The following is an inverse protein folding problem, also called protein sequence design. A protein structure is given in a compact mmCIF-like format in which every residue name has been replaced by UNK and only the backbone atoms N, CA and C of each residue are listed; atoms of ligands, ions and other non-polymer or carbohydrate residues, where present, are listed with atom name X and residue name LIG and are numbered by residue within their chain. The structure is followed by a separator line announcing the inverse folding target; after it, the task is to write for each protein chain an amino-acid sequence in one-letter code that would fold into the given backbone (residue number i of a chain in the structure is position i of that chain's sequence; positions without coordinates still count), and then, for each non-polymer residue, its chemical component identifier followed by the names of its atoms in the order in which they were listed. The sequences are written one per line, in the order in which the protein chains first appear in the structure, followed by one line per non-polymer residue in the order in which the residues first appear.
data_IF_461163356938
#
_entry.id   IF_461163356938
#
_cell.length_a   1.000
_cell.length_b   1.000
_cell.length_c   1.000
_cell.angle_alpha   90.00
_cell.angle_beta   90.00
_cell.angle_gamma   90.00
#
_symmetry.space_group_name_H-M   'P 1'
#
loop_
_entity.id
_entity.type
_entity.pdbx_description
1 polymer ?
#
# COMPACT_ATOMS: atom_id res chain seq x y z
N UNK A 1 -8.49 11.94 -8.91
CA UNK A 1 -7.30 11.66 -8.24
C UNK A 1 -7.63 11.37 -6.67
N UNK A 2 -6.65 10.90 -5.72
CA UNK A 2 -7.09 10.82 -4.49
C UNK A 2 -6.63 12.13 -3.85
N UNK A 3 -7.00 12.71 -2.86
CA UNK A 3 -7.22 13.98 -2.51
C UNK A 3 -7.28 13.87 -1.14
N UNK A 4 -6.06 14.49 -0.06
CA UNK A 4 -5.93 14.87 1.32
C UNK A 4 -6.54 16.26 1.15
N UNK A 5 -7.13 16.54 2.45
CA UNK A 5 -7.97 17.88 2.60
C UNK A 5 -6.67 18.56 2.97
N UNK A 6 -6.71 19.79 1.98
CA UNK A 6 -5.99 21.00 1.91
C UNK A 6 -5.64 21.37 3.64
N UNK A 7 -6.18 21.42 4.58
CA UNK A 7 -5.88 21.68 5.68
C UNK A 7 -4.93 20.91 6.28
N UNK A 8 -4.68 19.46 5.71
CA UNK A 8 -3.22 19.39 6.01
C UNK A 8 -2.21 19.52 5.59
N UNK A 9 -2.33 19.46 4.60
CA UNK A 9 -0.75 19.85 3.40
C UNK A 9 -0.76 21.47 4.11
N UNK A 10 -1.57 22.20 4.15
CA UNK A 10 -1.26 23.65 5.01
C UNK A 10 -1.06 24.01 6.20
N UNK A 11 -0.72 22.88 7.51
CA UNK A 11 -0.56 22.63 8.49
C UNK A 11 0.57 22.60 8.60
N UNK A 12 1.42 21.51 7.61
CA UNK A 12 2.61 21.08 7.38
C UNK A 12 3.16 21.75 6.94
N UNK A 13 2.95 23.10 5.64
CA UNK A 13 3.49 24.19 5.61
C UNK A 13 3.86 25.50 6.06
N UNK A 14 2.94 25.29 7.06
CA UNK A 14 2.73 26.27 7.99
C UNK A 14 3.60 26.20 9.36
N UNK A 15 3.97 24.59 9.24
CA UNK A 15 5.06 23.87 10.96
C UNK A 15 5.45 24.93 11.13
N UNK A 16 6.01 25.62 12.25
CA UNK A 16 7.14 26.18 12.52
C UNK A 16 7.87 25.65 13.34
N UNK A 17 7.46 24.04 14.33
CA UNK A 17 8.23 22.93 14.94
C UNK A 17 8.07 21.63 14.60
N UNK A 18 9.09 21.28 15.05
CA UNK A 18 8.46 19.43 14.57
C UNK A 18 8.07 18.46 14.57
N UNK A 19 7.10 19.13 15.58
CA UNK A 19 5.89 17.82 16.47
C UNK A 19 5.15 17.93 15.70
N UNK A 20 4.64 18.77 14.71
CA UNK A 20 4.00 18.73 13.62
C UNK A 20 4.31 17.91 12.18
N UNK A 21 5.33 18.03 11.94
CA UNK A 21 5.99 17.19 11.17
C UNK A 21 6.09 15.64 11.47
N UNK A 22 6.49 15.23 12.85
CA UNK A 22 6.40 14.29 13.52
C UNK A 22 4.66 13.38 13.43
N UNK A 23 3.88 13.92 13.47
CA UNK A 23 2.57 13.79 13.33
C UNK A 23 2.02 13.47 11.77
N UNK A 24 2.46 14.01 10.88
CA UNK A 24 2.16 13.86 9.56
C UNK A 24 2.94 12.86 9.12
N UNK A 25 4.35 12.50 9.91
CA UNK A 25 5.34 11.32 9.51
C UNK A 25 4.34 9.76 10.51
N UNK A 26 4.00 10.11 10.92
CA UNK A 26 2.89 8.94 11.72
C UNK A 26 1.51 8.73 11.08
N UNK A 27 1.16 9.48 10.47
CA UNK A 27 0.10 9.59 9.46
C UNK A 27 0.20 9.13 8.18
N UNK A 28 1.67 9.27 7.68
CA UNK A 28 2.45 8.55 6.60
C UNK A 28 2.52 7.04 6.84
N UNK A 29 2.93 6.71 8.40
CA UNK A 29 2.87 5.24 8.30
C UNK A 29 1.54 4.81 8.56
N UNK A 30 0.53 5.42 9.11
CA UNK A 30 -0.97 5.36 9.34
C UNK A 30 -1.40 4.36 7.88
N UNK A 31 -1.08 5.42 7.10
CA UNK A 31 -1.36 5.77 5.08
C UNK A 31 -1.13 4.40 4.30
N UNK A 32 -0.09 4.31 4.06
CA UNK A 32 1.29 3.28 3.66
C UNK A 32 0.39 1.61 4.34
N UNK A 33 0.47 1.83 5.52
CA UNK A 33 -0.25 0.68 5.99
C UNK A 33 -1.61 0.56 5.63
N UNK A 34 -2.50 1.37 5.25
CA UNK A 34 -3.99 1.15 4.82
C UNK A 34 -4.13 0.39 3.98
N UNK A 35 -3.25 0.66 3.04
CA UNK A 35 -3.21 0.02 1.38
C UNK A 35 -2.92 -1.54 1.41
N UNK A 36 -2.25 -2.11 2.18
CA UNK A 36 -1.42 -3.44 2.52
C UNK A 36 -2.55 -3.86 2.73
N UNK A 37 -3.05 -3.91 3.48
CA UNK A 37 -4.66 -5.08 3.81
C UNK A 37 -5.57 -5.78 2.19
N UNK A 38 -5.70 -4.32 1.58
CA UNK A 38 -6.66 -4.15 0.97
C UNK A 38 -6.28 -4.92 -0.15
N UNK A 39 -4.54 -4.48 -0.70
CA UNK A 39 -4.03 -4.96 -2.06
C UNK A 39 -3.65 -6.65 -1.18
N UNK A 40 -2.81 -7.05 -0.20
CA UNK A 40 -2.99 -8.40 0.22
C UNK A 40 -4.27 -9.45 0.00
N UNK A 41 -5.68 -8.51 0.46
CA UNK A 41 -6.93 -9.25 0.54
C UNK A 41 -7.06 -10.15 -1.23
N UNK A 42 -6.97 -8.96 -1.96
CA UNK A 42 -6.76 -9.28 -3.36
C UNK A 42 -5.78 -10.16 -3.90
N UNK A 43 -4.46 -10.39 -3.00
CA UNK A 43 -3.85 -11.38 -3.83
C UNK A 43 -3.74 -12.63 -3.51
N UNK A 44 -4.25 -12.72 -1.81
CA UNK A 44 -4.79 -13.85 -1.41
C UNK A 44 -5.82 -14.35 -2.09
N UNK A 45 -6.73 -13.97 -2.63
CA UNK A 45 -7.87 -14.29 -3.09
C UNK A 45 -7.87 -15.25 -4.83
N UNK A 46 -6.32 -15.01 -5.03
CA UNK A 46 -5.99 -16.03 -6.32
C UNK A 46 -5.28 -17.46 -6.14
N UNK A 47 -6.03 -18.19 -6.86
CA UNK A 47 -5.47 -19.60 -6.61
C UNK A 47 -4.24 -19.66 -6.64
N UNK A 48 -3.34 -20.52 -5.94
CA UNK A 48 -1.92 -20.59 -6.11
C UNK A 48 -1.71 -21.16 -7.53
N UNK A 49 -0.60 -20.74 -8.34
CA UNK A 49 -0.21 -20.77 -9.65
C UNK A 49 -1.64 -20.21 -10.73
N UNK A 50 -2.40 -19.80 -10.39
CA UNK A 50 -3.88 -18.92 -11.73
C UNK A 50 -3.16 -17.30 -11.59
N UNK A 51 -3.65 -16.81 -12.37
CA UNK A 51 -3.49 -15.48 -12.34
C UNK A 51 -1.72 -14.91 -12.54
N UNK A 52 -0.81 -15.45 -12.67
CA UNK A 52 0.46 -15.65 -12.39
C UNK A 52 1.11 -13.82 -12.41
N UNK A 53 0.83 -13.69 -13.47
CA UNK A 53 0.89 -11.83 -13.93
C UNK A 53 0.26 -11.05 -12.93
N UNK A 54 -0.78 -10.81 -12.21
CA UNK A 54 -2.00 -10.54 -11.66
C UNK A 54 -1.18 -10.11 -9.99
N UNK A 55 -0.92 -11.80 -9.86
CA UNK A 55 -0.31 -11.91 -8.85
C UNK A 55 1.02 -11.62 -7.87
N UNK A 56 1.83 -11.60 -9.24
CA UNK A 56 3.14 -10.61 -9.04
C UNK A 56 3.02 -9.05 -9.35
N UNK A 57 2.14 -8.42 -9.94
CA UNK A 57 1.77 -7.20 -9.72
C UNK A 57 1.30 -6.39 -8.38
N UNK A 58 0.02 -7.46 -7.84
CA UNK A 58 -0.16 -7.05 -6.05
C UNK A 58 0.79 -7.56 -5.40
N UNK A 59 1.78 -8.54 -5.70
CA UNK A 59 2.38 -8.55 -4.47
C UNK A 59 3.41 -8.06 -4.58
N UNK A 60 4.44 -7.57 -6.46
CA UNK A 60 5.30 -6.06 -6.07
C UNK A 60 4.78 -4.40 -5.69
N UNK A 61 3.46 -4.23 -5.85
CA UNK A 61 2.84 -2.90 -4.90
C UNK A 61 2.59 -3.07 -3.99
N UNK A 62 1.93 -4.39 -2.73
CA UNK A 62 2.19 -4.41 -1.30
C UNK A 62 3.79 -4.62 -1.33
N UNK A 63 4.53 -5.17 -1.37
CA UNK A 63 5.77 -5.36 -0.75
C UNK A 63 6.64 -3.72 -1.16
N UNK A 64 6.11 -2.82 -2.09
CA UNK A 64 6.53 -1.54 -1.80
C UNK A 64 5.96 -0.46 -1.06
N UNK A 65 4.71 -0.87 -0.64
CA UNK A 65 3.67 -0.37 0.29
C UNK A 65 4.58 -0.55 1.79
N UNK A 66 5.46 -1.75 1.61
CA UNK A 66 5.65 -2.41 3.07
C UNK A 66 7.37 -1.05 3.21
N UNK A 67 7.76 -0.96 1.95
CA UNK A 67 8.86 -0.34 1.77
C UNK A 67 8.81 0.90 2.04
N UNK A 68 7.51 1.76 1.84
CA UNK A 68 7.15 3.02 2.03
C UNK A 68 6.96 3.41 3.83
N UNK A 69 6.18 2.37 4.16
CA UNK A 69 5.79 2.23 5.58
C UNK A 69 7.31 2.65 6.43
N UNK A 70 8.38 1.48 5.74
CA UNK A 70 9.86 1.56 6.61
C UNK A 70 10.60 2.81 6.04
N UNK A 71 9.78 3.51 5.04
CA UNK A 71 10.90 5.17 5.39
C UNK A 71 10.52 6.04 5.87
N UNK A 72 9.21 6.05 6.16
CA UNK A 72 8.09 7.07 6.69
C UNK A 72 8.70 6.68 8.29
N UNK A 73 8.47 5.65 8.49
CA UNK A 73 8.85 4.75 9.80
C UNK A 73 10.40 5.77 10.39
N UNK A 74 11.43 5.41 9.16
CA UNK A 74 12.74 6.12 9.15
C UNK A 74 13.11 7.71 9.05
N UNK A 75 12.47 8.05 8.71
CA UNK A 75 12.20 9.46 8.67
C UNK A 75 11.49 9.93 9.52
N UNK A 76 10.66 9.30 10.62
CA UNK A 76 10.03 9.68 11.78
C UNK A 76 11.24 9.85 12.66
N UNK A 77 11.51 8.73 12.83
CA UNK A 77 12.61 7.95 13.97
C UNK A 77 13.77 9.26 13.82
N UNK A 78 14.27 9.69 12.22
CA UNK A 78 15.56 10.81 12.13
C UNK A 78 15.28 11.87 12.89
N UNK A 79 13.92 12.25 12.78
CA UNK A 79 13.84 13.84 13.36
C UNK A 79 12.88 13.98 14.98
N UNK A 80 13.26 12.32 15.59
CA UNK A 80 13.17 12.52 17.02
C UNK A 80 11.87 11.66 17.55
N UNK A 81 11.02 11.42 16.57
CA UNK A 81 9.42 10.90 16.97
C UNK A 81 9.72 9.47 16.98
N UNK A 82 8.94 8.56 17.02
CA UNK A 82 8.88 6.76 17.34
C UNK A 82 7.42 6.58 16.58
N UNK A 83 7.60 5.60 15.34
CA UNK A 83 6.42 5.15 14.97
C UNK A 83 5.47 4.46 15.73
N UNK A 84 3.98 5.14 16.13
CA UNK A 84 3.40 3.78 16.81
C UNK A 84 2.37 2.94 15.85
N UNK A 85 2.27 2.00 16.33
CA UNK A 85 1.81 0.79 15.18
C UNK A 85 1.13 -0.34 15.90
N UNK A 86 1.48 -0.64 17.11
CA UNK A 86 0.59 -1.90 18.20
C UNK A 86 -0.02 -1.00 18.78
N UNK A 87 -1.30 -0.96 18.22
CA UNK A 87 -2.83 -0.27 18.81
C UNK A 87 -3.63 -0.46 17.64
N UNK A 88 -5.05 -0.72 18.35
CA UNK A 88 -6.09 -0.94 17.80
C UNK A 88 -6.41 0.25 16.52
N UNK A 89 -6.64 1.39 17.23
CA UNK A 89 -6.34 2.46 16.23
C UNK A 89 -5.48 2.92 15.22
N UNK A 90 -4.41 1.76 14.94
CA UNK A 90 -3.45 1.77 13.81
C UNK A 90 -4.03 1.41 13.03
N UNK A 91 -5.07 0.25 12.53
CA UNK A 91 -5.93 -0.98 11.80
C UNK A 91 -6.87 0.17 11.53
N UNK A 92 -7.02 0.33 10.66
CA UNK A 92 -8.18 0.92 9.68
C UNK A 92 -9.29 0.07 9.98
N UNK A 93 -10.85 0.45 9.98
CA UNK A 93 -11.68 -0.08 9.73
C UNK A 93 -11.95 -0.34 8.15
N UNK A 94 -12.09 -1.37 8.14
CA UNK A 94 -12.56 -1.82 6.49
C UNK A 94 -14.03 -2.40 6.73
N UNK A 95 -14.89 -1.93 5.79
CA UNK A 95 -14.64 -1.17 5.00
C UNK A 95 -15.09 0.32 5.00
N UNK A 96 -13.85 1.05 4.73
CA UNK A 96 -13.80 2.76 4.83
C UNK A 96 -12.76 3.24 4.70
N UNK A 97 -12.71 4.64 4.90
CA UNK A 97 -11.95 5.27 4.69
C UNK A 97 -10.54 4.83 4.70
N UNK A 98 -9.74 5.85 3.82
CA UNK A 98 -7.90 5.96 4.22
C UNK A 98 -7.91 6.80 5.28
N UNK A 99 -7.04 6.42 5.99
CA UNK A 99 -6.42 7.75 6.86
C UNK A 99 -6.13 9.40 6.32
N UNK A 100 -6.27 9.96 6.90
CA UNK A 100 -6.67 11.43 6.54
C UNK A 100 -7.86 11.78 5.91
N UNK A 101 -8.52 11.33 5.77
CA UNK A 101 -9.93 11.55 4.85
C UNK A 101 -9.25 11.25 3.61
N UNK A 102 -8.33 10.76 3.16
CA UNK A 102 -7.60 10.92 1.78
C UNK A 102 -8.99 10.18 0.66
N UNK A 103 -9.24 11.28 -0.51
CA UNK A 103 -10.31 11.16 -1.24
C UNK A 103 -11.85 10.99 -0.54
N UNK A 104 -12.51 12.04 -0.37
CA UNK A 104 -13.76 11.82 0.37
C UNK A 104 -14.64 11.17 -0.35
N UNK A 105 -15.72 10.58 -0.29
CA UNK A 105 -16.34 8.96 -0.61
C UNK A 105 -15.66 8.02 -0.79
N UNK A 106 -14.20 7.72 -1.04
CA UNK A 106 -13.75 6.01 -1.32
C UNK A 106 -14.02 5.41 -0.04
N UNK A 107 -14.82 4.55 -0.12
CA UNK A 107 -14.30 3.16 0.68
C UNK A 107 -13.88 2.30 0.41
N UNK A 108 -12.72 1.70 1.59
CA UNK A 108 -11.57 0.84 0.82
C UNK A 108 -11.88 -0.77 1.42
N UNK A 109 -12.68 -1.52 1.15
CA UNK A 109 -12.59 -2.52 1.33
C UNK A 109 -11.65 -3.81 1.19
N UNK A 110 -11.64 -5.11 1.62
CA UNK A 110 -11.18 -6.22 1.77
C UNK A 110 -11.89 -7.16 0.81
N UNK A 111 -11.29 -7.43 -0.37
CA UNK A 111 -12.22 -7.69 -1.27
C UNK A 111 -11.59 -8.89 -2.16
N UNK A 112 -11.72 -9.42 -2.77
CA UNK A 112 -11.33 -10.68 -3.90
C UNK A 112 -11.46 -9.97 -5.02
N UNK A 113 -10.18 -10.23 -5.91
CA UNK A 113 -9.33 -9.52 -7.18
C UNK A 113 -10.40 -9.30 -8.31
N UNK A 114 -10.84 -8.53 -8.58
CA UNK A 114 -11.55 -7.81 -9.55
C UNK A 114 -11.28 -6.67 -10.86
N UNK A 115 -11.41 -7.34 -12.31
CA UNK A 115 -10.85 -5.75 -12.65
C UNK A 115 -11.76 -4.72 -11.96
N UNK A 116 -12.94 -4.76 -11.49
CA UNK A 116 -13.86 -3.97 -11.09
C UNK A 116 -13.23 -3.30 -9.82
N UNK A 117 -12.44 -3.86 -9.04
CA UNK A 117 -11.96 -3.69 -7.95
C UNK A 117 -10.62 -2.79 -7.88
N UNK A 118 -9.73 -3.31 -9.02
CA UNK A 118 -8.53 -2.80 -9.20
C UNK A 118 -8.96 -1.35 -9.84
N UNK A 119 -10.01 -1.37 -10.36
CA UNK A 119 -10.15 0.49 -11.74
C UNK A 119 -10.85 1.28 -10.72
N UNK A 120 -11.91 0.58 -9.82
CA UNK A 120 -12.45 1.56 -8.85
C UNK A 120 -11.72 2.01 -7.48
N UNK A 121 -11.17 1.14 -7.49
CA UNK A 121 -10.25 1.54 -5.76
C UNK A 121 -9.20 1.23 -6.48
N UNK A 122 -8.32 0.44 -6.41
CA UNK A 122 -6.47 0.50 -6.07
C UNK A 122 -6.29 1.65 -7.06
N UNK A 123 -6.43 1.93 -8.42
CA UNK A 123 -5.75 2.80 -9.40
C UNK A 123 -6.63 4.17 -8.87
N UNK A 124 -7.41 4.39 -8.29
CA UNK A 124 -8.04 5.38 -7.57
C UNK A 124 -7.36 5.95 -6.55
N UNK A 125 -6.48 4.79 -5.52
CA UNK A 125 -5.56 5.54 -4.77
C UNK A 125 -4.03 5.75 -5.24
N UNK A 126 -3.81 4.83 -6.09
CA UNK A 126 -2.66 5.29 -6.77
C UNK A 126 -2.96 6.42 -7.89
N UNK A 127 -3.35 7.14 -8.11
CA UNK A 127 -3.81 8.29 -9.20
C UNK A 127 -2.82 9.24 -8.82
N UNK A 128 -2.02 9.52 -9.92
CA UNK A 128 -1.14 10.60 -9.65
C UNK A 128 -1.67 11.83 -10.33
N UNK A 129 -0.85 12.97 -9.64
CA UNK A 129 -1.61 14.62 -10.14
C UNK A 129 -1.78 14.65 -11.35
N UNK A 130 -0.60 14.35 -12.42
CA UNK A 130 -0.72 14.59 -13.66
C UNK A 130 -0.78 13.06 -14.10
N UNK A 131 -2.34 12.98 -14.85
CA UNK A 131 -2.32 11.49 -15.58
C UNK A 131 -1.91 11.42 -16.67
N UNK A 132 -1.01 10.86 -16.89
CA UNK A 132 -0.57 9.74 -18.86
C UNK A 132 -1.59 9.43 -19.16
N UNK A 133 -1.78 9.41 -20.47
CA UNK A 133 -3.19 8.67 -20.97
C UNK A 133 -1.80 7.91 -22.43
N UNK A 134 -1.59 6.54 -22.03
CA UNK A 134 -1.11 5.69 -22.92
C UNK A 134 -2.61 4.27 -23.49
N UNK A 135 -1.88 4.88 -24.97
CA UNK A 135 -3.25 3.77 -25.50
C UNK A 135 -2.99 2.18 -25.23
N UNK A 136 -4.36 1.34 -25.41
CA UNK A 136 -4.38 0.45 -25.34
C UNK A 136 -4.27 -0.12 -27.02
N UNK A 137 -3.51 -0.81 -27.32
CA UNK A 137 -2.80 -1.20 -29.10
C UNK A 137 -3.87 -3.02 -28.83
N UNK A 138 -4.11 -3.09 -30.29
CA UNK A 138 -4.77 -4.20 -30.72
C UNK A 138 -4.00 -5.59 -30.43
N UNK A 139 -3.93 -7.21 -30.02
CA UNK A 139 -5.79 -7.28 -29.99
C UNK A 139 -6.15 -6.60 -28.18
N UNK A 140 -7.32 -6.24 -27.71
CA UNK A 140 -8.01 -5.62 -27.36
C UNK A 140 -8.36 -7.11 -26.81
N UNK A 141 -7.94 -8.10 -25.62
CA UNK A 141 -8.80 -8.82 -24.90
C UNK A 141 -9.99 -8.37 -24.43
N UNK A 142 -10.89 -9.24 -24.60
CA UNK A 142 -12.43 -8.53 -24.25
C UNK A 142 -12.51 -8.14 -22.19
N UNK A 143 -12.06 -6.27 -22.31
CA UNK A 143 -11.91 -5.75 -21.29
C UNK A 143 -13.52 -5.70 -21.21
N UNK A 144 -14.27 -6.01 -19.79
CA UNK A 144 -15.41 -4.91 -19.58
C UNK A 144 -14.93 -3.71 -19.57
N UNK A 145 -15.70 -3.15 -20.29
CA UNK A 145 -15.78 -1.51 -20.55
C UNK A 145 -15.57 -1.45 -18.84
N UNK A 146 -14.35 -0.29 -18.40
CA UNK A 146 -14.37 0.72 -17.54
C UNK A 146 -16.16 1.04 -17.15
N UNK A 147 -16.62 0.54 -15.78
CA UNK A 147 -17.59 1.41 -15.12
C UNK A 147 -17.39 2.95 -15.52
N UNK A 148 -18.20 4.16 -15.68
CA UNK A 148 -17.51 5.60 -15.70
C UNK A 148 -17.72 6.21 -13.78
N UNK A 149 -16.64 6.66 -13.88
CA UNK A 149 -15.77 7.10 -12.74
C UNK A 149 -16.67 8.28 -12.07
N UNK A 150 -16.43 8.34 -10.72
CA UNK A 150 -17.68 9.51 -9.84
C UNK A 150 -16.43 10.15 -10.73
N UNK A 151 -17.27 11.82 -11.04
CA UNK A 151 -16.66 12.98 -10.80
C UNK A 151 -15.48 13.50 -10.39
N UNK A 152 -14.26 13.60 -10.38
CA UNK A 152 -13.42 14.17 -9.38
C UNK A 152 -14.32 15.10 -8.53
N UNK A 153 -14.41 15.63 -7.19
CA UNK A 153 -14.63 16.56 -6.59
C UNK A 153 -14.04 17.75 -6.94
N UNK A 154 -14.26 19.37 -6.83
CA UNK A 154 -13.65 20.34 -7.58
C UNK A 154 -12.60 20.50 -6.42
N UNK A 155 -12.06 22.03 -6.34
CA UNK A 155 -10.89 22.31 -6.22
C UNK A 155 -11.06 22.53 -4.18
N UNK A 156 -9.76 22.08 -3.65
CA UNK A 156 -9.58 22.07 -1.93
C UNK A 156 -8.53 21.12 -1.88
N UNK A 157 -8.00 20.19 -2.27
CA UNK A 157 -7.43 18.90 -2.31
C UNK A 157 -6.07 18.80 -2.68
N UNK A 158 -5.51 17.78 -2.34
CA UNK A 158 -3.90 17.60 -2.81
C UNK A 158 -3.65 16.01 -3.08
N UNK A 159 -2.75 15.62 -3.66
CA UNK A 159 -2.00 14.66 -3.94
C UNK A 159 -1.62 13.47 -2.48
N UNK A 160 -1.68 12.41 -2.85
CA UNK A 160 -0.35 11.67 -1.58
C UNK A 160 0.84 12.63 -2.06
N UNK A 161 1.17 12.26 -3.28
CA UNK A 161 2.89 13.45 -3.64
C UNK A 161 2.54 14.53 -3.26
N UNK A 162 1.61 15.60 -3.01
CA UNK A 162 1.66 16.36 -2.21
C UNK A 162 1.98 16.73 -1.13
N UNK A 163 1.36 15.47 -0.71
CA UNK A 163 1.50 15.54 1.16
C UNK A 163 3.03 15.25 1.05
N UNK A 164 3.51 14.43 1.04
CA UNK A 164 5.01 14.12 1.12
C UNK A 164 6.06 15.18 0.48
N UNK A 165 5.40 15.95 -0.77
CA UNK A 165 5.93 17.05 -0.77
C UNK A 165 6.00 18.21 -0.15
N UNK A 166 5.32 18.34 0.96
CA UNK A 166 4.80 19.46 1.87
C UNK A 166 5.76 18.78 3.06
N UNK A 167 6.06 17.95 3.34
CA UNK A 167 6.90 17.30 4.12
C UNK A 167 8.35 17.47 3.90
N UNK A 168 8.87 17.40 2.66
CA UNK A 168 9.76 17.35 1.78
C UNK A 168 10.47 18.84 2.22
N UNK A 169 9.22 19.81 1.43
CA UNK A 169 9.50 21.50 1.59
C UNK A 169 10.00 21.62 3.23
N UNK A 170 9.34 21.01 3.94
CA UNK A 170 9.18 21.47 5.76
C UNK A 170 10.53 20.66 6.49
N UNK A 171 10.61 20.05 5.95
CA UNK A 171 12.23 19.38 6.58
C UNK A 171 13.42 20.14 6.15
N UNK A 172 13.03 20.55 4.90
CA UNK A 172 14.41 21.64 4.26
C UNK A 172 14.56 23.10 4.56
N UNK A 173 13.05 23.02 5.30
CA UNK A 173 12.90 24.69 6.13
C UNK A 173 13.63 24.70 7.40
N UNK A 174 13.03 23.80 7.97
CA UNK A 174 13.62 23.22 8.89
C UNK A 174 15.04 22.85 9.48
N UNK A 175 15.58 21.97 8.46
CA UNK A 175 16.95 22.26 8.15
C UNK A 175 17.42 20.73 9.56
N UNK A 176 18.86 21.14 9.45
CA UNK A 176 19.52 19.64 9.72
C UNK A 176 19.29 19.75 11.29
N UNK A 177 18.87 20.83 11.82
CA UNK A 177 18.66 20.73 13.25
C UNK A 177 17.74 19.59 14.00
N UNK A 178 17.11 19.34 12.97
CA UNK A 178 15.33 18.21 13.45
C UNK A 178 15.58 16.94 13.88
N UNK A 179 17.14 16.53 12.94
CA UNK A 179 17.78 15.33 12.70
C UNK A 179 18.29 14.77 13.91
N UNK A 180 17.13 14.44 14.94
CA UNK A 180 17.63 14.28 16.84
C UNK A 180 17.22 12.97 16.93
N UNK A 181 17.22 12.06 16.54
CA UNK A 181 16.56 10.67 16.19
C UNK A 181 18.25 10.20 17.05
N UNK A 182 18.12 9.04 17.59
CA UNK A 182 19.10 7.89 17.57
C UNK A 182 19.29 7.13 16.02
N UNK A 183 20.11 7.38 15.80
CA UNK A 183 21.08 6.54 14.47
C UNK A 183 20.91 5.42 14.41
N UNK A 184 20.71 4.33 15.77
CA UNK A 184 20.68 3.36 15.71
C UNK A 184 19.65 2.45 15.70
N UNK A 185 18.17 3.62 15.43
CA UNK A 185 16.93 3.16 14.90
C UNK A 185 16.61 2.87 13.75
N UNK A 186 17.91 3.43 12.56
CA UNK A 186 17.60 3.01 11.54
C UNK A 186 16.76 1.75 10.90
N UNK A 187 16.43 1.28 10.67
CA UNK A 187 15.37 0.17 9.69
C UNK A 187 15.99 0.41 8.09
N UNK A 188 17.52 -1.08 7.99
CA UNK A 188 17.71 -0.98 6.65
C UNK A 188 18.01 -2.84 6.29
N UNK A 189 17.38 -3.24 5.19
CA UNK A 189 17.83 -4.49 4.97
C UNK A 189 18.07 -4.53 3.03
N UNK A 190 18.87 -4.23 2.88
CA UNK A 190 19.48 -4.30 1.52
C UNK A 190 19.58 -5.70 1.13
N UNK A 191 19.33 -6.92 1.66
CA UNK A 191 18.94 -8.17 1.65
C UNK A 191 16.71 -8.12 0.70
N UNK A 192 17.00 -7.63 0.82
CA UNK A 192 15.40 -7.35 0.59
C UNK A 192 14.77 -6.03 -0.50
N UNK A 193 15.56 -4.51 0.26
CA UNK A 193 15.19 -4.24 -0.62
C UNK A 193 16.22 -3.30 -1.27
N UNK A 194 16.74 -2.90 -2.24
CA UNK A 194 18.02 -1.92 -2.71
C UNK A 194 18.25 -1.21 -1.90
N UNK A 195 19.88 -0.94 -2.32
CA UNK A 195 20.35 -0.12 -1.37
C UNK A 195 19.89 1.51 -1.50
N UNK A 196 19.34 1.87 -2.48
CA UNK A 196 19.22 3.02 -3.28
C UNK A 196 17.59 3.84 -2.99
N UNK A 197 17.18 2.73 -2.37
CA UNK A 197 15.34 2.83 -2.04
C UNK A 197 15.70 3.08 -0.86
N UNK A 198 16.06 1.47 0.34
CA UNK A 198 16.36 1.61 1.63
C UNK A 198 17.89 2.22 2.42
N UNK A 199 17.72 3.00 2.63
CA UNK A 199 19.35 3.58 3.70
C UNK A 199 18.93 4.57 4.82
N UNK A 200 20.12 4.14 5.46
CA UNK A 200 19.58 4.71 6.95
C UNK A 200 19.13 6.97 6.47
N UNK A 201 18.34 7.19 7.80
CA UNK A 201 18.12 8.64 7.47
C UNK A 201 18.61 9.29 8.22
N UNK A 202 19.99 10.31 7.88
CA UNK A 202 20.45 11.23 8.96
C UNK A 202 20.95 11.94 8.52
N UNK A 203 20.41 13.22 7.25
CA UNK A 203 20.13 14.30 6.77
C UNK A 203 19.25 15.00 6.73
N UNK A 204 18.71 16.24 6.26
CA UNK A 204 17.76 16.29 5.30
C UNK A 204 17.77 15.78 3.92
N UNK A 205 18.87 15.79 3.17
CA UNK A 205 19.58 15.25 1.50
C UNK A 205 18.55 13.57 2.08
N UNK A 206 19.16 12.61 2.83
CA UNK A 206 18.53 11.43 2.75
C UNK A 206 16.87 11.47 3.12
N UNK A 207 16.68 12.03 3.73
CA UNK A 207 14.79 12.24 4.33
C UNK A 207 14.13 12.56 2.68
N UNK A 208 14.60 13.89 2.27
CA UNK A 208 13.97 14.24 1.07
C UNK A 208 14.38 12.87 -0.18
N UNK A 209 15.42 12.28 -0.02
CA UNK A 209 16.08 11.03 -1.04
C UNK A 209 14.75 10.10 -1.05
N UNK A 210 14.65 9.35 0.27
CA UNK A 210 14.10 8.49 0.91
C UNK A 210 12.09 8.72 0.35
N UNK A 211 11.77 10.06 0.87
CA UNK A 211 10.37 10.27 0.82
C UNK A 211 9.91 10.38 -0.66
N UNK A 212 11.23 11.16 -1.74
CA UNK A 212 11.45 10.92 -2.65
C UNK A 212 10.52 9.84 -3.58
N UNK A 213 11.28 8.28 -3.37
CA UNK A 213 11.11 7.20 -3.57
C UNK A 213 9.57 6.61 -3.33
N UNK A 214 9.28 6.84 -2.30
CA UNK A 214 7.57 6.69 -2.02
C UNK A 214 6.49 7.60 -3.26
N UNK A 215 7.44 9.07 -3.47
CA UNK A 215 6.16 9.61 -4.47
C UNK A 215 6.56 9.05 -5.92
N UNK A 216 7.73 8.79 -6.15
CA UNK A 216 8.10 8.04 -7.24
C UNK A 216 7.32 6.78 -7.73
N UNK A 217 7.32 5.67 -6.37
CA UNK A 217 6.60 4.56 -6.96
C UNK A 217 5.15 4.30 -6.93
N UNK A 218 4.65 4.93 -6.20
CA UNK A 218 2.97 5.60 -5.95
C UNK A 218 2.52 5.95 -7.09
N UNK A 219 2.92 7.12 -7.01
CA UNK A 219 2.43 8.09 -8.30
C UNK A 219 2.93 8.01 -9.82
N UNK A 220 4.33 7.87 -9.61
CA UNK A 220 5.54 7.93 -10.79
C UNK A 220 6.00 9.49 -10.75
N UNK A 221 6.22 9.86 -12.08
CA UNK A 221 6.69 11.59 -12.58
C UNK A 221 5.78 11.56 -13.78
N UNK A 222 5.36 12.75 -13.36
CA UNK A 222 5.14 13.70 -14.67
C UNK A 222 5.47 13.72 -15.92
N UNK A 223 6.48 12.85 -16.03
CA UNK A 223 7.32 12.91 -17.11
C UNK A 223 7.59 11.34 -17.81
N UNK A 224 7.48 10.31 -16.68
CA UNK A 224 7.29 9.14 -17.09
C UNK A 224 6.74 8.13 -16.56
N UNK A 225 6.21 7.18 -17.00
CA UNK A 225 5.82 5.87 -16.05
C UNK A 225 6.88 4.98 -15.66
N UNK A 226 8.01 5.06 -16.06
CA UNK A 226 9.16 4.24 -15.64
C UNK A 226 9.91 4.95 -15.05
N UNK A 227 10.04 4.54 -13.65
CA UNK A 227 11.43 5.28 -12.81
C UNK A 227 12.84 4.17 -13.63
N UNK A 228 13.51 5.33 -14.54
CA UNK A 228 14.99 4.55 -15.29
C UNK A 228 15.47 3.55 -14.46
N UNK A 229 15.84 3.33 -13.00
CA UNK A 229 16.33 1.89 -12.61
C UNK A 229 14.96 0.97 -11.85
N UNK A 230 13.69 1.19 -11.65
CA UNK A 230 13.05 0.57 -10.72
C UNK A 230 11.40 0.39 -10.85
N UNK A 231 11.48 0.38 -12.47
CA UNK A 231 10.37 0.13 -12.96
C UNK A 231 8.91 1.05 -13.16
N UNK A 232 7.82 0.25 -13.21
CA UNK A 232 6.42 1.59 -13.56
C UNK A 232 5.84 1.41 -12.60
N UNK A 233 5.24 2.49 -11.86
CA UNK A 233 4.39 2.53 -10.44
C UNK A 233 3.53 2.46 -10.64
N UNK A 234 2.83 2.97 -9.61
CA UNK A 234 1.78 1.26 -9.17
C UNK A 234 0.01 1.59 -9.80
N UNK A 235 0.10 2.72 -10.16
CA UNK A 235 -1.33 3.37 -10.73
C UNK A 235 -1.50 2.24 -12.18
N UNK A 236 0.00 2.57 -12.71
CA UNK A 236 -0.11 2.31 -14.45
C UNK A 236 0.19 0.55 -14.31
N UNK A 237 0.97 -0.28 -13.53
CA UNK A 237 1.09 -1.55 -12.73
C UNK A 237 -0.96 -1.93 -12.59
N UNK A 238 -1.21 -1.19 -11.74
CA UNK A 238 -2.79 -1.82 -11.89
C UNK A 238 -3.21 -1.44 -13.19
N UNK A 239 -3.13 -0.68 -13.60
CA UNK A 239 -3.27 -0.59 -15.23
C UNK A 239 -3.20 -1.40 -15.85
N UNK A 240 -2.32 -2.44 -15.70
CA UNK A 240 -1.82 -3.57 -16.56
C UNK A 240 -2.96 -4.81 -16.17
N UNK A 241 -3.58 -4.83 -15.56
CA UNK A 241 -4.15 -5.77 -14.89
C UNK A 241 -5.73 -5.40 -15.67
N UNK A 242 -6.35 -4.26 -15.36
CA UNK A 242 -7.57 -3.82 -15.93
C UNK A 242 -7.68 -3.63 -17.71
N UNK A 243 -6.45 -3.64 -17.97
CA UNK A 243 -5.99 -3.34 -19.98
C UNK A 243 -6.12 -4.55 -20.43
N UNK A 244 -5.26 -5.68 -19.57
CA UNK A 244 -4.91 -6.79 -19.82
C UNK A 244 -4.29 -7.32 -20.42
N UNK A 245 -3.20 -6.01 -20.09
CA UNK A 245 -1.87 -6.05 -21.17
C UNK A 245 -0.81 -5.14 -19.98
N UNK A 246 0.91 -5.74 -20.56
CA UNK A 246 2.13 -4.94 -19.43
C UNK A 246 2.43 -3.50 -20.53
N UNK A 247 2.38 -2.52 -19.80
CA UNK A 247 2.66 -1.26 -20.42
C UNK A 247 4.27 -1.78 -20.92
N UNK A 248 4.52 -1.08 -22.21
CA UNK A 248 5.60 -1.32 -22.50
C UNK A 248 6.18 0.21 -23.65
N UNK A 249 7.54 0.22 -23.91
CA UNK A 249 8.18 1.33 -24.51
C UNK A 249 7.50 1.29 -25.78
N UNK A 250 7.21 2.61 -26.63
CA UNK A 250 6.74 2.19 -27.84
C UNK A 250 6.53 3.42 -28.74
N UNK A 251 8.12 3.39 -29.48
CA UNK A 251 8.16 4.89 -30.30
C UNK A 251 7.22 4.87 -31.29
N UNK A 252 6.13 4.45 -31.40
CA UNK A 252 5.01 4.77 -32.46
C UNK A 252 4.16 5.63 -31.92
N UNK A 253 4.23 5.74 -30.45
CA UNK A 253 2.92 6.39 -29.62
C UNK A 253 3.94 7.63 -29.48
N UNK A 254 3.19 9.38 -29.25
CA UNK A 254 3.68 10.19 -28.92
C UNK A 254 4.32 10.13 -27.39
N UNK A 255 3.55 9.55 -26.63
CA UNK A 255 4.18 9.81 -25.38
C UNK A 255 4.90 8.32 -24.91
N UNK A 256 5.55 7.74 -25.96
CA UNK A 256 6.98 7.03 -25.41
C UNK A 256 5.83 5.99 -25.17
N UNK A 257 5.21 5.59 -25.03
CA UNK A 257 4.31 3.89 -24.26
C UNK A 257 2.93 3.65 -24.62
N UNK A 258 3.01 2.26 -24.61
CA UNK A 258 1.68 2.07 -24.93
C UNK A 258 1.17 0.60 -23.80
N UNK A 259 0.17 0.53 -23.63
CA UNK A 259 -0.77 -1.18 -23.18
C UNK A 259 -0.71 -1.91 -24.23
N UNK A 260 0.84 -2.64 -24.80
CA UNK A 260 0.97 -3.52 -25.78
C UNK A 260 1.56 -4.42 -25.82
N UNK A 261 2.26 -5.10 -24.45
CA UNK A 261 3.02 -5.83 -24.11
C UNK A 261 2.29 -7.32 -23.83
N UNK A 262 3.19 -8.01 -23.06
CA UNK A 262 2.61 -8.93 -22.62
C UNK A 262 1.37 -9.30 -22.43
N UNK A 263 0.41 -10.30 -22.53
CA UNK A 263 -0.87 -10.45 -21.47
C UNK A 263 -0.93 -10.77 -20.30
N UNK A 264 -1.79 -9.94 -19.81
CA UNK A 264 -2.24 -9.99 -17.92
C UNK A 264 -3.42 -10.04 -18.11
N UNK A 265 -3.52 -11.75 -17.82
CA UNK A 265 -4.84 -12.38 -17.88
C UNK A 265 -5.34 -12.67 -16.66
N UNK A 266 -6.83 -11.94 -16.60
CA UNK A 266 -7.33 -12.76 -15.30
C UNK A 266 -8.93 -13.74 -15.69
N UNK A 267 -8.43 -14.48 -15.54
CA UNK A 267 -9.57 -15.97 -15.50
C UNK A 267 -10.16 -15.82 -13.96
N UNK A 268 -11.47 -15.66 -13.73
CA UNK A 268 -12.24 -15.99 -12.34
C UNK A 268 -12.39 -16.74 -11.80
N UNK A 269 -12.08 -18.16 -12.84
CA UNK A 269 -11.97 -19.79 -12.44
C UNK A 269 -10.69 -19.64 -11.17
N UNK A 270 -9.80 -18.94 -11.68
CA UNK A 270 -8.74 -18.92 -10.69
C UNK A 270 -8.57 -17.83 -9.53
N UNK A 271 -9.91 -18.01 -8.83
CA UNK A 271 -10.00 -16.90 -7.91
C UNK A 271 -11.03 -16.90 -7.42
N UNK A 272 -10.94 -17.34 -5.60
CA UNK A 272 -11.81 -17.63 -4.73
C UNK A 272 -12.87 -16.43 -4.47
N UNK A 273 -13.96 -17.03 -4.25
CA UNK A 273 -15.29 -16.18 -4.20
C UNK A 273 -15.55 -15.69 -2.83
N UNK A 274 -14.64 -15.00 -2.41
CA UNK A 274 -14.00 -14.39 -0.61
C UNK A 274 -15.40 -13.93 0.00
N UNK A 275 -15.64 -14.08 0.93
CA UNK A 275 -16.96 -12.90 1.89
C UNK A 275 -16.32 -11.52 1.53
N UNK A 276 -16.76 -10.79 1.36
CA UNK A 276 -16.31 -9.44 0.50
C UNK A 276 -16.45 -8.71 2.69
N UNK A 277 -15.26 -7.71 2.90
CA UNK A 277 -15.36 -7.70 4.43
C UNK A 277 -15.63 -8.22 5.22
N UNK A 278 -15.15 -9.19 5.39
CA UNK A 278 -15.52 -10.68 6.77
C UNK A 278 -14.70 -10.05 7.84
N UNK A 279 -15.77 -10.44 9.10
CA UNK A 279 -14.90 -9.97 10.10
C UNK A 279 -15.17 -11.44 10.85
N UNK A 280 -14.48 -11.44 11.71
CA UNK A 280 -14.22 -12.64 12.76
C UNK A 280 -15.74 -13.09 12.87
N UNK A 281 -16.35 -12.22 13.32
CA UNK A 281 -17.76 -12.60 14.05
C UNK A 281 -19.14 -12.96 12.53
N UNK A 282 -18.49 -12.76 11.71
CA UNK A 282 -19.17 -12.95 10.87
C UNK A 282 -19.09 -14.95 10.39
N UNK A 283 -18.13 -15.15 10.98
CA UNK A 283 -17.93 -16.84 10.97
C UNK A 283 -18.74 -17.22 12.31
N UNK A 284 -19.33 -18.49 12.16
CA UNK A 284 -19.97 -19.27 13.46
C UNK A 284 -18.61 -19.62 14.41
N UNK A 285 -19.28 -19.42 15.76
CA UNK A 285 -18.43 -20.15 16.70
C UNK A 285 -17.98 -21.41 16.46
N UNK A 286 -16.82 -21.95 16.38
CA UNK A 286 -16.29 -23.01 16.60
C UNK A 286 -16.18 -23.70 14.60
N UNK A 287 -16.49 -22.93 14.09
CA UNK A 287 -16.38 -23.29 12.48
C UNK A 287 -14.50 -23.33 12.57
N UNK A 288 -14.33 -23.98 11.23
CA UNK A 288 -12.71 -23.41 11.11
C UNK A 288 -12.31 -22.43 10.28
N UNK A 289 -13.80 -21.68 9.56
CA UNK A 289 -13.29 -20.27 9.32
C UNK A 289 -12.95 -19.26 10.35
N UNK A 290 -13.61 -19.33 11.40
CA UNK A 290 -13.34 -18.68 12.95
C UNK A 290 -12.21 -18.81 13.31
N UNK A 291 -11.60 -20.41 13.29
CA UNK A 291 -10.93 -20.46 13.84
C UNK A 291 -9.53 -19.75 13.00
N UNK A 292 -9.28 -20.15 11.83
CA UNK A 292 -8.26 -19.29 11.08
C UNK A 292 -8.15 -18.15 11.23
N UNK A 293 -9.47 -17.42 11.09
CA UNK A 293 -9.64 -15.70 11.28
C UNK A 293 -8.85 -15.67 12.48
N UNK A 294 -9.09 -15.96 13.90
CA UNK A 294 -8.37 -15.88 14.66
C UNK A 294 -6.84 -15.96 14.83
N UNK A 295 -6.35 -16.80 14.14
CA UNK A 295 -4.88 -17.04 14.40
C UNK A 295 -4.54 -16.46 12.94
N UNK A 296 -4.58 -16.01 12.13
CA UNK A 296 -4.66 -15.17 11.26
C UNK A 296 -4.29 -13.82 11.70
N UNK A 297 -5.46 -13.48 13.10
CA UNK A 297 -5.86 -12.17 13.13
C UNK A 297 -4.51 -11.79 14.74
N UNK A 298 -4.37 -12.92 15.12
CA UNK A 298 -3.35 -13.04 16.51
C UNK A 298 -1.95 -13.09 15.93
N UNK A 299 -1.95 -13.65 14.64
CA UNK A 299 -0.04 -13.61 13.62
C UNK A 299 -0.21 -12.16 13.24
N UNK A 300 -1.06 -11.25 12.96
CA UNK A 300 -1.17 -10.13 12.10
C UNK A 300 -0.80 -9.01 13.52
N UNK A 301 -1.44 -9.54 14.47
CA UNK A 301 -0.71 -8.36 15.66
C UNK A 301 0.19 -8.93 16.55
N UNK A 302 0.39 -9.72 16.04
CA UNK A 302 2.05 -10.22 16.72
C UNK A 302 3.07 -9.39 15.61
N UNK A 303 2.90 -9.51 14.66
CA UNK A 303 3.57 -8.71 13.25
C UNK A 303 3.77 -7.52 13.77
N UNK A 304 2.19 -7.17 14.08
CA UNK A 304 2.39 -5.45 14.07
C UNK A 304 3.72 -5.32 15.63
N UNK A 305 3.13 -5.60 16.00
CA UNK A 305 4.11 -5.38 17.80
C UNK A 305 5.84 -5.56 17.79
N UNK A 306 5.97 -6.64 16.57
CA UNK A 306 7.32 -6.91 16.05
C UNK A 306 7.75 -5.88 15.12
N UNK A 307 7.57 -5.40 14.50
CA UNK A 307 7.67 -4.46 13.49
C UNK A 307 7.66 -2.74 14.46
N UNK A 308 6.87 -2.78 15.27
CA UNK A 308 6.99 -1.56 16.17
C UNK A 308 8.07 -1.96 17.38
N UNK A 309 8.22 -3.10 18.00
CA UNK A 309 9.66 -3.19 18.56
C UNK A 309 10.97 -2.91 17.65
N UNK A 310 11.22 -3.45 16.05
CA UNK A 310 11.84 -3.05 15.30
C UNK A 310 12.23 -1.95 15.01
N UNK A 311 10.99 -1.09 14.39
CA UNK A 311 11.38 0.47 14.82
C UNK A 311 11.60 1.54 15.32
N UNK A 312 11.58 0.80 16.89
CA UNK A 312 11.59 1.63 17.81
C UNK A 312 12.91 1.07 19.11
N UNK A 313 14.19 0.92 18.33
CA UNK A 313 15.11 0.27 18.88
C UNK A 313 16.15 -0.79 18.65
N UNK A 314 14.84 -1.80 17.82
CA UNK A 314 15.73 -2.80 17.30
C UNK A 314 15.52 -3.56 15.77
N UNK A 315 16.20 -3.05 15.23
CA UNK A 315 16.25 -3.10 13.75
C UNK A 315 16.53 -4.65 13.03
N UNK A 316 17.59 -4.92 14.49
CA UNK A 316 18.42 -6.42 14.09
C UNK A 316 16.90 -7.52 14.06
N UNK A 317 15.98 -7.25 14.77
CA UNK A 317 14.39 -7.75 14.62
C UNK A 317 13.93 -8.08 13.27
N UNK A 318 14.28 -7.17 12.21
CA UNK A 318 13.51 -7.08 11.22
C UNK A 318 13.61 -8.55 10.42
N UNK A 319 14.66 -9.21 10.34
CA UNK A 319 14.56 -11.00 10.33
C UNK A 319 13.54 -11.47 10.64
N UNK A 320 13.44 -11.69 11.71
CA UNK A 320 12.33 -12.49 13.13
C UNK A 320 10.88 -11.89 12.60
N UNK A 321 10.79 -10.79 12.37
CA UNK A 321 9.20 -10.30 11.37
C UNK A 321 9.01 -10.39 10.19
N UNK A 322 10.25 -10.63 9.80
CA UNK A 322 10.35 -11.67 8.11
C UNK A 322 9.03 -12.72 7.94
N UNK A 323 9.30 -13.11 9.42
CA UNK A 323 9.41 -14.68 9.56
C UNK A 323 7.68 -15.20 9.59
N UNK A 324 7.39 -13.85 10.35
CA UNK A 324 5.97 -13.79 10.98
C UNK A 324 5.08 -13.24 9.68
N UNK A 325 5.62 -12.61 8.95
CA UNK A 325 5.21 -12.39 7.09
C UNK A 325 4.47 -13.73 6.61
N UNK A 326 5.69 -14.61 6.51
CA UNK A 326 5.56 -15.74 5.67
C UNK A 326 4.07 -16.53 6.80
N UNK A 327 4.61 -16.86 7.50
CA UNK A 327 2.84 -17.14 8.56
C UNK A 327 1.85 -17.00 8.36
N UNK A 328 1.66 -15.46 8.29
CA UNK A 328 0.30 -15.00 7.80
C UNK A 328 0.51 -14.98 5.95
N UNK A 329 0.94 -15.74 5.50
CA UNK A 329 0.63 -16.07 4.01
C UNK A 329 -0.06 -17.18 4.09
N UNK A 330 0.72 -17.77 5.06
CA UNK A 330 -0.15 -19.26 4.97
C UNK A 330 -0.94 -19.71 5.57
N UNK A 331 -1.53 -18.44 6.92
CA UNK A 331 -2.69 -18.85 7.46
C UNK A 331 -3.72 -18.66 6.67
N UNK A 332 -3.45 -17.34 5.26
CA UNK A 332 -4.27 -17.08 4.84
C UNK A 332 -5.17 -17.66 3.57
N UNK A 333 -3.54 -18.20 3.21
CA UNK A 333 -3.87 -19.34 2.11
C UNK A 333 -4.81 -20.56 2.35
N UNK A 334 -4.76 -20.73 3.92
CA UNK A 334 -5.82 -22.19 4.26
C UNK A 334 -6.68 -21.04 4.46
N UNK A 335 -7.07 -20.20 4.90
CA UNK A 335 -8.10 -18.95 5.12
C UNK A 335 -9.12 -18.85 3.98
N UNK A 336 -8.54 -18.39 2.87
CA UNK A 336 -8.94 -18.28 1.08
C UNK A 336 -9.76 -19.28 0.90
N UNK A 337 -8.71 -20.58 1.50
CA UNK A 337 -9.33 -22.30 0.47
C UNK A 337 -10.52 -22.71 1.50
N UNK A 338 -10.94 -22.35 2.41
CA UNK A 338 -12.14 -22.33 3.65
C UNK A 338 -13.15 -21.93 3.29
N UNK A 339 -14.33 -23.09 2.57
CA UNK A 339 -15.73 -22.41 2.09
C UNK A 339 -17.06 -22.48 3.82
N UNK A 340 -17.51 -21.54 3.71
CA UNK A 340 -17.97 -20.90 4.47
C UNK A 340 -19.33 -21.78 4.50
N UNK A 341 -19.79 -22.99 5.64
CA UNK A 341 -20.78 -23.97 5.30
C UNK A 341 -22.42 -23.25 5.00
N UNK A 342 -22.82 -23.55 4.18
CA UNK A 342 -23.99 -23.01 4.16
C UNK A 342 -24.19 -22.24 2.96
N UNK A 343 -22.93 -21.90 2.29
CA UNK A 343 -22.60 -20.41 1.43
C UNK A 343 -21.85 -20.90 0.31
N UNK A 344 -21.68 -20.17 -0.99
CA UNK A 344 -21.01 -20.31 -2.20
C UNK A 344 -19.37 -19.91 -1.90
N UNK A 345 -19.26 -19.57 -0.88
CA UNK A 345 -18.18 -18.15 -0.49
C UNK A 345 -17.30 -18.78 0.37
N UNK A 346 -16.11 -18.31 0.15
CA UNK A 346 -14.42 -18.60 1.13
C UNK A 346 -14.28 -17.35 1.86
N UNK A 347 -13.75 -18.14 3.02
CA UNK A 347 -13.24 -16.97 3.92
C UNK A 347 -12.60 -16.25 3.98
N UNK A 348 -12.59 -15.13 4.11
CA UNK A 348 -11.01 -13.78 3.84
C UNK A 348 -10.66 -13.24 5.10
N UNK A 349 -9.20 -13.08 4.93
CA UNK A 349 -8.69 -12.26 5.93
C UNK A 349 -9.05 -10.88 6.73
N UNK A 350 -9.14 -11.30 7.60
CA UNK A 350 -10.12 -10.28 8.76
C UNK A 350 -9.26 -8.92 8.91
N UNK A 351 -7.75 -8.85 9.12
CA UNK A 351 -6.93 -8.17 9.65
C UNK A 351 -6.61 -7.26 11.23
N UNK A 352 -7.77 -7.95 12.20
CA UNK A 352 -8.76 -7.11 13.23
C UNK A 352 -7.75 -7.52 13.91
N UNK A 353 -7.43 -6.54 15.08
CA UNK A 353 -6.55 -6.25 15.98
C UNK A 353 -7.03 -7.83 17.13
N UNK A 354 -6.02 -8.30 17.53
CA UNK A 354 -6.65 -9.24 18.99
C UNK A 354 -5.06 -8.74 19.78
N UNK A 355 -5.39 -8.43 21.24
CA UNK A 355 -4.61 -8.56 22.15
C UNK A 355 -3.94 -10.01 22.39
N UNK A 356 -2.51 -9.43 21.96
CA UNK A 356 -1.94 -10.55 22.78
C UNK A 356 -1.54 -10.81 24.21
N UNK A 357 -1.80 -12.05 24.83
CA UNK A 357 -1.63 -12.45 26.26
C UNK A 357 0.11 -12.52 26.34
N UNK A 358 0.22 -11.68 27.01
CA UNK A 358 1.87 -11.90 27.29
C UNK A 358 2.40 -12.69 28.56
#
# INVERSE_FOLDING_TARGET
MLKIRDDIVNKIRAAADVAVLREALQKAVELEHATIPAYLTALYSIKQGQNVEAAQILHSVAVQEMLHLTIAANVLNAIGGAPSIDHPGFIPVFPGPLPMGVHEGLAVGLEKLTRGLVYNTFMVIEEPEVQQHFPLKAPRLHAAAPTPRPKAPASGYASIGDFYTAIIEKITELGQHIFTGDPARQVVDNTWFPADQLFPIRTVSDAARGLGVIIEQGEGTGKSPEDPDKGIAHYYRFAEIVYGRKLVADSSEPSGYSYSGAPVTLDPAGIWDLYPNARTVDYAPGSRARHLAEQFNYSYTSLLRALHTTFNGSPDKLRSSLGLMFELKLLAGNLVSTLIPGTTLFAAPTFEYTPISV
#
